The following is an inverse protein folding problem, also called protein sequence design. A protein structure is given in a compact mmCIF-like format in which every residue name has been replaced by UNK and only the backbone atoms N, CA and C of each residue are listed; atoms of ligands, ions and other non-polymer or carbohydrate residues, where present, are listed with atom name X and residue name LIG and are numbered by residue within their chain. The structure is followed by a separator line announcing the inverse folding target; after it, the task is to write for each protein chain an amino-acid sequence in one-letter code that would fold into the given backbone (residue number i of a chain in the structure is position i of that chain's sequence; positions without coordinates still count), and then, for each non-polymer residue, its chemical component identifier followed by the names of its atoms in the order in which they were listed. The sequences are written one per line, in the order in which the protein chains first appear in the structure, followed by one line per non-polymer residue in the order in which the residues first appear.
data_IF_921265353151
#
_entry.id   IF_921265353151
#
_cell.length_a   1.000
_cell.length_b   1.000
_cell.length_c   1.000
_cell.angle_alpha   90.00
_cell.angle_beta   90.00
_cell.angle_gamma   90.00
#
_symmetry.space_group_name_H-M   'P 1'
#
loop_
_entity.id
_entity.type
_entity.pdbx_description
1 polymer ?
#
# COMPACT_ATOMS: atom_id res chain seq x y z
N UNK A 1 -19.96 -11.51 -10.25
CA UNK A 1 -18.93 -11.53 -8.98
C UNK A 1 -17.66 -11.93 -9.05
N UNK A 2 -17.01 -13.37 -9.67
CA UNK A 2 -16.33 -13.91 -10.02
C UNK A 2 -15.16 -12.87 -10.22
N UNK A 3 -14.54 -12.40 -11.00
CA UNK A 3 -13.67 -11.45 -12.15
C UNK A 3 -13.63 -10.99 -10.65
N UNK A 4 -14.10 -10.23 -10.43
CA UNK A 4 -14.35 -8.89 -9.20
C UNK A 4 -13.59 -9.49 -7.91
N UNK A 5 -13.93 -10.53 -7.32
CA UNK A 5 -12.78 -11.39 -6.39
C UNK A 5 -11.40 -11.76 -6.57
N UNK A 6 -11.00 -12.07 -7.97
CA UNK A 6 -10.29 -12.72 -7.98
C UNK A 6 -9.10 -11.29 -8.32
N UNK A 7 -9.91 -10.47 -9.03
CA UNK A 7 -9.11 -9.02 -8.63
C UNK A 7 -8.84 -8.55 -7.36
N UNK A 8 -9.74 -8.67 -7.01
CA UNK A 8 -9.52 -8.22 -4.96
C UNK A 8 -8.10 -9.05 -4.95
N UNK A 9 -8.07 -10.34 -4.91
CA UNK A 9 -6.86 -11.17 -4.52
C UNK A 9 -5.71 -11.12 -5.13
N UNK A 10 -5.90 -10.83 -6.21
CA UNK A 10 -4.50 -10.23 -6.89
C UNK A 10 -4.08 -9.08 -6.41
N UNK A 11 -5.24 -7.85 -5.97
CA UNK A 11 -4.72 -6.68 -5.45
C UNK A 11 -3.83 -6.86 -3.92
N UNK A 12 -4.95 -8.11 -3.32
CA UNK A 12 -4.59 -8.63 -1.91
C UNK A 12 -2.94 -9.03 -1.95
N UNK A 13 -2.35 -9.75 -2.97
CA UNK A 13 -1.25 -10.04 -3.20
C UNK A 13 0.07 -9.53 -3.40
N UNK A 14 -0.97 -8.16 -4.09
CA UNK A 14 0.14 -7.12 -4.74
C UNK A 14 0.90 -6.40 -3.46
N UNK A 15 -0.38 -6.02 -2.64
CA UNK A 15 -0.62 -5.16 -1.37
C UNK A 15 0.67 -6.09 -0.26
N UNK A 16 0.45 -7.21 -0.40
CA UNK A 16 1.67 -7.83 0.60
C UNK A 16 2.48 -8.13 0.58
N UNK A 17 3.18 -8.05 -1.50
CA UNK A 17 3.99 -8.15 -1.67
C UNK A 17 5.14 -7.04 -1.87
N UNK A 18 4.15 -5.70 -1.91
CA UNK A 18 4.59 -4.64 -1.93
C UNK A 18 5.53 -4.25 -0.31
N UNK A 19 4.37 -4.83 0.88
CA UNK A 19 4.59 -4.59 1.71
C UNK A 19 6.28 -5.55 2.34
N UNK A 20 6.33 -6.68 1.97
CA UNK A 20 7.68 -7.65 1.96
C UNK A 20 8.89 -7.05 1.32
N UNK A 21 8.50 -5.95 0.03
CA UNK A 21 9.75 -5.20 -0.76
C UNK A 21 10.28 -4.13 0.15
N UNK A 22 8.97 -3.11 0.74
CA UNK A 22 8.94 -2.07 1.63
C UNK A 22 10.11 -2.33 2.88
N UNK A 23 9.42 -3.50 3.55
CA UNK A 23 10.29 -3.61 4.58
C UNK A 23 11.42 -3.71 4.97
N UNK A 24 12.31 -4.18 3.91
CA UNK A 24 13.94 -4.03 3.12
C UNK A 24 13.92 -2.88 2.97
N UNK A 25 13.10 -1.96 1.83
CA UNK A 25 13.57 -0.58 1.80
C UNK A 25 13.95 0.58 2.59
N UNK A 26 13.08 -0.14 3.66
CA UNK A 26 13.23 0.75 5.56
C UNK A 26 14.98 0.87 5.76
N UNK A 27 15.19 -0.33 6.09
CA UNK A 27 16.91 -0.42 6.06
C UNK A 27 17.59 -0.02 5.15
N UNK A 28 17.85 0.04 3.82
CA UNK A 28 18.05 0.56 2.64
C UNK A 28 18.03 2.32 2.60
N UNK A 29 17.40 2.74 3.44
CA UNK A 29 17.66 4.02 3.58
C UNK A 29 18.60 5.04 3.61
N UNK A 30 19.11 5.88 2.79
CA UNK A 30 20.33 6.27 2.69
C UNK A 30 20.69 7.05 4.11
N UNK A 31 21.86 7.06 4.38
CA UNK A 31 22.01 7.31 6.02
C UNK A 31 21.69 9.08 5.69
N UNK A 32 21.58 9.66 6.84
CA UNK A 32 21.41 11.10 7.07
C UNK A 32 22.73 12.03 6.91
N UNK A 33 23.58 11.16 7.86
CA UNK A 33 25.17 11.98 7.34
C UNK A 33 26.18 10.92 6.51
N UNK A 34 26.75 11.32 4.96
CA UNK A 34 27.58 10.94 4.58
C UNK A 34 28.89 11.37 4.95
N UNK A 35 29.83 11.00 5.14
CA UNK A 35 31.05 11.25 5.20
C UNK A 35 31.71 12.76 5.96
N UNK A 36 30.71 12.64 7.23
CA UNK A 36 30.44 14.20 8.21
C UNK A 36 30.07 14.74 7.73
N UNK A 37 28.81 15.12 6.23
CA UNK A 37 28.58 16.08 5.92
C UNK A 37 27.16 15.96 6.23
N UNK A 38 26.57 16.88 6.34
CA UNK A 38 24.55 16.49 6.43
C UNK A 38 24.27 16.84 4.56
N UNK A 39 23.46 15.56 4.76
CA UNK A 39 23.17 15.64 3.23
C UNK A 39 21.93 17.01 2.94
N UNK A 40 22.52 17.84 2.03
CA UNK A 40 21.97 19.42 2.14
C UNK A 40 20.48 19.48 1.12
N UNK A 41 19.74 19.04 1.87
CA UNK A 41 17.81 19.11 1.66
C UNK A 41 17.24 19.93 2.79
N UNK A 42 16.32 20.65 2.49
CA UNK A 42 15.29 21.56 4.27
C UNK A 42 14.76 20.23 4.44
N UNK A 43 14.62 19.33 4.15
CA UNK A 43 14.30 18.31 4.60
C UNK A 43 15.14 17.59 5.68
N UNK A 44 16.01 17.56 5.47
CA UNK A 44 17.86 17.14 6.21
C UNK A 44 17.72 17.84 7.18
N UNK A 45 17.78 18.82 7.10
CA UNK A 45 18.10 20.10 8.30
C UNK A 45 17.14 20.29 9.03
N UNK A 46 15.60 20.13 8.76
CA UNK A 46 14.57 20.12 9.78
C UNK A 46 14.47 19.06 11.13
N UNK A 47 14.08 19.95 12.27
CA UNK A 47 14.29 19.44 13.63
C UNK A 47 14.03 18.10 13.61
N UNK A 48 13.04 17.83 13.31
CA UNK A 48 12.40 16.35 13.46
C UNK A 48 13.06 15.20 12.48
N UNK A 49 14.27 15.23 11.98
CA UNK A 49 14.73 14.49 10.41
C UNK A 49 13.61 13.76 10.13
N UNK A 50 13.43 14.58 9.21
CA UNK A 50 12.32 14.80 8.64
C UNK A 50 12.08 13.78 7.05
N UNK A 51 12.85 13.05 6.49
CA UNK A 51 12.76 12.29 5.42
C UNK A 51 12.29 11.24 5.56
N UNK A 52 13.14 10.84 6.87
CA UNK A 52 13.57 9.41 7.29
C UNK A 52 11.82 9.00 8.15
N UNK A 53 11.46 10.04 8.94
CA UNK A 53 10.23 10.02 10.04
C UNK A 53 8.89 9.73 9.03
N UNK A 54 9.19 10.88 7.89
CA UNK A 54 8.03 10.95 7.13
C UNK A 54 7.74 9.55 5.87
N UNK A 55 8.77 9.42 5.86
CA UNK A 55 8.84 8.34 5.21
C UNK A 55 8.13 7.04 5.97
N UNK A 56 8.63 6.92 7.11
CA UNK A 56 8.69 5.68 7.78
C UNK A 56 6.76 5.80 8.01
N UNK A 57 6.62 7.08 9.06
CA UNK A 57 4.74 7.33 8.16
C UNK A 57 4.15 6.80 7.52
N UNK A 58 4.72 7.74 6.78
CA UNK A 58 3.71 7.45 5.36
C UNK A 58 3.44 5.57 5.18
N UNK A 59 4.99 4.95 5.06
CA UNK A 59 4.50 3.70 4.94
C UNK A 59 3.64 2.69 5.66
N UNK A 60 4.24 2.98 7.15
CA UNK A 60 3.25 2.53 8.12
C UNK A 60 1.87 2.92 7.48
N UNK A 61 1.59 3.99 7.46
CA UNK A 61 -0.32 4.42 6.83
C UNK A 61 -0.42 3.24 5.63
N UNK A 62 0.96 3.46 4.78
CA UNK A 62 -0.15 3.00 3.53
C UNK A 62 0.09 1.29 3.75
N UNK A 63 0.27 0.72 5.06
CA UNK A 63 0.57 -0.97 5.16
C UNK A 63 -0.73 -0.65 5.99
N UNK A 64 -1.28 0.04 6.98
CA UNK A 64 -2.42 0.17 7.65
C UNK A 64 -3.72 0.01 7.12
N UNK A 65 -3.90 0.98 5.76
CA UNK A 65 -4.93 1.25 5.12
C UNK A 65 -4.99 -0.02 3.74
N UNK A 66 -4.00 0.00 3.32
CA UNK A 66 -3.71 -1.44 2.43
C UNK A 66 -4.23 -2.60 3.03
N UNK A 67 -4.14 -3.02 4.59
CA UNK A 67 -4.44 -4.25 5.29
C UNK A 67 -6.40 -3.87 5.42
N UNK A 68 -6.58 -2.68 5.94
CA UNK A 68 -7.82 -2.50 5.87
C UNK A 68 -8.65 -2.51 4.61
N UNK A 69 -8.10 -2.23 3.05
CA UNK A 69 -8.56 -2.05 2.32
C UNK A 69 -8.76 -3.78 2.01
N UNK A 70 -7.76 -4.76 2.25
CA UNK A 70 -7.78 -6.20 1.49
C UNK A 70 -8.89 -6.90 2.84
N UNK A 71 -8.63 -6.88 3.80
CA UNK A 71 -9.18 -7.48 4.56
C UNK A 71 -11.16 -6.93 4.41
N UNK A 72 -11.31 -5.41 4.13
CA UNK A 72 -12.70 -5.60 4.17
C UNK A 72 -12.93 -6.34 2.67
N UNK A 73 -12.22 -6.72 1.36
CA UNK A 73 -12.63 -6.89 0.43
C UNK A 73 -12.54 -8.34 0.27
N UNK A 74 -11.60 -9.00 1.19
CA UNK A 74 -12.20 -10.79 1.19
C UNK A 74 -12.84 -10.62 2.46
N UNK A 75 -13.50 -10.21 3.01
CA UNK A 75 -14.19 -10.78 4.02
C UNK A 75 -15.68 -11.75 3.66
N UNK A 76 -16.37 -11.54 2.10
CA UNK A 76 -16.86 -12.72 2.12
C UNK A 76 -15.97 -13.38 1.24
N UNK A 77 -15.15 -13.67 1.42
CA UNK A 77 -14.36 -14.70 0.91
C UNK A 77 -14.19 -15.64 2.03
N UNK A 78 -13.66 -15.39 3.31
CA UNK A 78 -13.52 -15.88 4.57
C UNK A 78 -14.92 -16.15 5.28
N UNK A 79 -15.84 -15.80 4.48
CA UNK A 79 -17.14 -16.63 4.95
C UNK A 79 -17.61 -17.86 4.15
N UNK A 80 -17.30 -17.93 2.74
CA UNK A 80 -17.17 -18.66 1.80
C UNK A 80 -15.86 -19.88 2.67
N UNK A 81 -14.45 -19.67 2.65
CA UNK A 81 -13.97 -20.53 3.68
C UNK A 81 -14.23 -20.91 4.41
N UNK A 82 -14.99 -20.68 5.70
CA UNK A 82 -15.73 -20.81 6.60
C UNK A 82 -16.66 -21.97 6.26
N UNK A 83 -17.23 -22.04 5.50
CA UNK A 83 -18.56 -23.44 5.05
C UNK A 83 -17.94 -24.47 4.48
N UNK A 84 -16.93 -24.17 3.43
CA UNK A 84 -16.47 -24.93 2.58
C UNK A 84 -15.28 -25.62 3.14
N UNK A 85 -14.79 -25.10 3.86
CA UNK A 85 -13.00 -25.71 4.68
C UNK A 85 -13.20 -26.69 5.86
N UNK A 86 -12.18 -27.12 6.29
CA UNK A 86 -11.85 -28.28 7.29
C UNK A 86 -10.62 -27.81 8.04
N UNK A 87 -10.80 -28.55 9.44
CA UNK A 87 -9.79 -27.90 9.91
C UNK A 87 -9.22 -26.84 10.59
N UNK A 88 -8.29 -26.30 10.76
CA UNK A 88 -7.55 -24.88 10.66
C UNK A 88 -8.13 -24.18 9.44
N UNK A 89 -8.42 -23.80 8.34
CA UNK A 89 -8.99 -22.67 7.64
C UNK A 89 -10.45 -22.65 7.91
N UNK A 90 -11.07 -23.48 8.44
CA UNK A 90 -12.50 -23.40 8.96
C UNK A 90 -12.22 -22.37 10.09
N UNK A 91 -11.51 -22.93 11.11
CA UNK A 91 -11.24 -21.97 11.88
C UNK A 91 -11.13 -20.25 11.84
N UNK A 92 -9.99 -20.22 11.21
CA UNK A 92 -9.25 -18.83 10.56
C UNK A 92 -10.96 -18.66 9.92
N UNK A 93 -11.53 -18.68 8.69
CA UNK A 93 -12.66 -18.32 8.21
C UNK A 93 -13.56 -17.93 9.14
N UNK A 94 -13.22 -18.57 10.09
CA UNK A 94 -14.51 -18.35 11.25
C UNK A 94 -14.31 -17.24 12.05
N UNK A 95 -13.50 -17.13 12.12
CA UNK A 95 -12.81 -15.67 13.17
C UNK A 95 -12.60 -14.69 11.87
N UNK A 96 -11.94 -14.75 11.47
CA UNK A 96 -12.08 -13.43 10.07
C UNK A 96 -13.20 -13.22 9.49
N UNK A 97 -14.18 -14.19 9.05
CA UNK A 97 -15.52 -13.25 8.90
C UNK A 97 -16.62 -12.76 9.74
N UNK A 98 -16.03 -12.74 10.46
CA UNK A 98 -16.86 -11.95 11.64
C UNK A 98 -18.27 -11.63 11.81
N UNK A 99 -18.64 -13.00 11.57
CA UNK A 99 -20.43 -13.17 11.28
C UNK A 99 -20.89 -12.78 10.26
N UNK A 100 -20.17 -12.62 8.95
CA UNK A 100 -20.54 -12.48 7.77
C UNK A 100 -21.47 -13.37 7.60
N UNK A 101 -22.41 -12.58 6.93
CA UNK A 101 -23.90 -13.99 6.53
C UNK A 101 -24.34 -13.53 4.62
N UNK A 102 -23.96 -12.21 4.58
CA UNK A 102 -24.30 -11.39 3.06
C UNK A 102 -25.75 -10.84 3.48
N UNK A 103 -25.83 -10.34 4.01
CA UNK A 103 -27.17 -9.59 4.51
C UNK A 103 -26.86 -8.05 3.18
N UNK A 104 -28.25 -7.71 2.87
CA UNK A 104 -28.36 -6.14 2.31
C UNK A 104 -27.31 -5.46 3.02
N UNK A 105 -27.84 -5.25 4.40
CA UNK A 105 -27.43 -4.29 5.10
C UNK A 105 -25.44 -4.47 5.36
N UNK A 106 -25.49 -5.56 5.49
CA UNK A 106 -23.27 -5.81 5.57
C UNK A 106 -23.18 -5.73 3.92
N UNK A 107 -23.67 -6.12 3.10
CA UNK A 107 -22.76 -5.76 1.55
C UNK A 107 -23.05 -4.11 1.62
N UNK A 108 -24.48 -3.40 1.91
CA UNK A 108 -24.16 -1.58 2.29
C UNK A 108 -23.16 -1.37 2.57
N UNK A 109 -22.96 -1.62 3.57
CA UNK A 109 -21.83 -1.32 4.56
C UNK A 109 -20.44 -1.80 4.01
N UNK A 110 -20.50 -2.66 3.75
CA UNK A 110 -18.95 -3.62 2.99
C UNK A 110 -18.53 -2.25 1.70
N UNK A 111 -19.62 -2.27 0.96
CA UNK A 111 -19.36 -1.07 -0.66
C UNK A 111 -19.23 0.15 0.15
N UNK A 112 -19.41 0.72 1.31
CA UNK A 112 -18.81 1.80 1.89
C UNK A 112 -17.52 1.75 2.29
N UNK A 113 -17.54 0.97 2.90
CA UNK A 113 -16.08 0.37 3.16
C UNK A 113 -14.57 0.45 2.72
N UNK A 114 -15.30 -0.11 1.37
CA UNK A 114 -14.36 -0.36 0.36
C UNK A 114 -14.19 1.03 -0.33
N UNK A 115 -15.09 1.55 -0.66
CA UNK A 115 -14.92 2.79 -0.76
C UNK A 115 -14.22 3.52 -0.44
N UNK A 116 -14.77 4.27 0.85
CA UNK A 116 -13.68 5.16 2.05
C UNK A 116 -12.24 4.15 1.71
N UNK A 117 -11.96 3.40 2.05
CA UNK A 117 -10.65 2.88 2.20
C UNK A 117 -9.94 2.72 0.96
N UNK A 118 -10.24 2.59 -0.16
CA UNK A 118 -9.80 2.51 -1.23
C UNK A 118 -9.37 3.82 -1.83
N UNK A 119 -10.56 5.01 -1.10
CA UNK A 119 -10.22 6.62 -1.77
C UNK A 119 -8.60 6.65 -0.52
N UNK A 120 -8.87 6.70 0.13
CA UNK A 120 -7.78 6.69 1.69
C UNK A 120 -6.49 5.76 1.22
N UNK A 121 -6.15 4.85 0.95
CA UNK A 121 -5.39 3.89 -0.05
C UNK A 121 -4.81 4.92 -0.59
N UNK A 122 -5.93 5.56 -1.97
CA UNK A 122 -4.98 5.81 -3.10
C UNK A 122 -4.06 7.23 -3.12
N UNK A 123 -4.82 8.47 -1.61
CA UNK A 123 -4.59 9.36 -1.23
C UNK A 123 -3.01 9.12 -0.97
N UNK A 124 -3.31 8.47 0.35
CA UNK A 124 -1.47 7.51 1.20
C UNK A 124 -0.77 7.11 -0.35
N UNK A 125 -1.63 6.71 -0.66
CA UNK A 125 -0.17 5.85 -2.22
C UNK A 125 0.37 6.89 -2.73
N UNK A 126 -0.20 7.77 -3.04
CA UNK A 126 0.29 8.95 -3.81
C UNK A 126 0.61 10.09 -2.86
N UNK A 127 0.47 10.29 -1.70
CA UNK A 127 1.36 10.92 -0.86
C UNK A 127 2.84 10.64 -0.59
N UNK A 128 2.84 9.25 -0.36
CA UNK A 128 3.99 8.47 -0.13
C UNK A 128 5.21 8.27 -1.30
N UNK A 129 4.32 8.01 -2.56
CA UNK A 129 4.96 8.21 -3.99
C UNK A 129 5.59 9.52 -4.00
N UNK A 130 5.29 10.62 -3.52
CA UNK A 130 5.78 12.00 -3.49
C UNK A 130 6.92 12.21 -2.97
N UNK A 131 6.46 11.55 -1.35
CA UNK A 131 7.86 11.37 -0.39
C UNK A 131 8.92 11.00 -0.79
N UNK A 132 8.89 9.89 -1.69
CA UNK A 132 9.95 8.94 -1.63
C UNK A 132 10.86 9.58 -3.26
N UNK A 133 9.52 10.16 -4.42
CA UNK A 133 10.34 10.55 -5.26
C UNK A 133 11.49 11.98 -5.19
N UNK A 134 10.66 12.83 -4.34
CA UNK A 134 11.73 14.09 -3.81
C UNK A 134 12.49 14.00 -2.73
N UNK A 135 12.06 13.13 -1.98
CA UNK A 135 13.34 12.94 -0.93
C UNK A 135 14.58 12.15 -1.14
N UNK A 136 14.57 10.91 -1.72
CA UNK A 136 15.67 10.04 -1.78
C UNK A 136 15.40 9.59 -3.51
N UNK A 137 14.95 10.11 -4.31
CA UNK A 137 15.51 10.25 -5.73
C UNK A 137 16.21 11.36 -5.94
N UNK A 138 15.59 12.58 -6.07
CA UNK A 138 16.28 13.98 -6.05
C UNK A 138 16.72 14.52 -5.09
N UNK A 139 16.57 14.03 -4.00
CA UNK A 139 17.36 14.53 -3.14
C UNK A 139 18.90 13.83 -2.98
N UNK A 140 18.85 12.66 -4.07
CA UNK A 140 20.11 12.21 -3.72
C UNK A 140 21.03 13.07 -4.42
N UNK A 141 20.79 13.78 -5.47
CA UNK A 141 21.99 13.89 -6.26
C UNK A 141 22.02 15.16 -6.66
N UNK A 142 22.51 15.92 -5.62
CA UNK A 142 23.17 17.42 -5.33
C UNK A 142 23.40 18.09 -6.96
N UNK A 143 21.16 19.09 -6.78
CA UNK A 143 21.56 19.88 -8.05
C UNK A 143 20.63 19.40 -9.15
N UNK A 144 20.07 18.12 -8.84
CA UNK A 144 19.19 18.15 -9.72
C UNK A 144 17.84 18.37 -9.04
N UNK A 145 17.20 18.93 -10.08
CA UNK A 145 15.99 19.53 -9.72
C UNK A 145 14.65 19.23 -10.67
N UNK A 146 13.71 18.16 -10.86
CA UNK A 146 13.11 18.22 -12.08
C UNK A 146 11.51 18.16 -11.53
N UNK A 147 10.73 19.29 -11.66
CA UNK A 147 9.35 19.63 -10.97
C UNK A 147 8.27 18.49 -11.44
N UNK A 148 8.61 17.47 -12.75
CA UNK A 148 7.85 16.73 -13.56
C UNK A 148 8.32 15.18 -13.06
N UNK A 149 9.68 15.14 -12.28
CA UNK A 149 9.66 13.77 -12.10
C UNK A 149 8.84 12.92 -11.11
N UNK A 150 8.56 13.46 -10.53
CA UNK A 150 7.54 13.00 -9.47
C UNK A 150 6.34 12.79 -9.67
N UNK A 151 5.72 13.06 -10.82
CA UNK A 151 4.65 12.93 -11.56
C UNK A 151 4.95 11.88 -12.54
N UNK A 152 6.05 12.22 -13.03
CA UNK A 152 6.19 11.14 -14.27
C UNK A 152 6.57 9.84 -13.66
N UNK A 153 6.83 9.69 -12.39
CA UNK A 153 7.22 8.45 -11.88
C UNK A 153 6.04 8.18 -11.05
N UNK A 154 5.17 8.61 -10.77
CA UNK A 154 3.64 8.28 -10.09
C UNK A 154 2.83 7.96 -11.14
N UNK A 155 2.53 8.24 -12.44
CA UNK A 155 2.30 8.12 -13.39
C UNK A 155 2.33 6.46 -14.05
N UNK A 156 3.92 6.64 -14.33
CA UNK A 156 4.47 5.40 -14.98
C UNK A 156 4.57 4.02 -13.90
N UNK A 157 4.53 4.28 -12.63
CA UNK A 157 4.28 3.74 -11.84
C UNK A 157 3.16 2.46 -11.87
N UNK A 158 1.46 3.62 -11.90
CA UNK A 158 0.52 2.98 -12.38
C UNK A 158 0.33 2.27 -13.22
N UNK A 159 1.38 2.94 -14.35
CA UNK A 159 0.83 2.14 -15.46
C UNK A 159 1.61 0.56 -15.36
N UNK A 160 3.09 0.35 -14.50
CA UNK A 160 3.66 -0.54 -14.31
C UNK A 160 2.52 -1.38 -13.71
N UNK A 161 1.70 -0.96 -12.62
CA UNK A 161 0.59 -1.50 -11.90
C UNK A 161 -0.30 -2.52 -12.97
N UNK A 162 -0.63 -1.60 -13.16
CA UNK A 162 -2.16 -2.21 -14.10
C UNK A 162 -1.73 -3.14 -15.68
N UNK A 163 0.05 -2.94 -16.23
CA UNK A 163 0.51 -3.73 -17.36
C UNK A 163 0.61 -5.01 -16.01
N UNK A 164 0.79 -4.85 -15.13
CA UNK A 164 1.21 -6.56 -14.11
C UNK A 164 -0.01 -7.13 -13.78
N UNK A 165 -1.23 -6.41 -13.39
CA UNK A 165 -2.53 -6.92 -13.16
C UNK A 165 -2.79 -7.50 -15.06
N UNK A 166 -2.96 -7.02 -16.12
CA UNK A 166 -3.22 -7.38 -17.47
C UNK A 166 -2.39 -9.03 -17.09
N UNK A 167 -1.27 -8.92 -17.44
CA UNK A 167 -0.22 -9.88 -17.29
C UNK A 167 -0.74 -10.97 -16.31
N UNK A 168 -1.29 -10.79 -14.96
CA UNK A 168 -1.63 -12.11 -14.31
C UNK A 168 -2.69 -12.55 -14.32
N UNK A 169 -3.55 -11.68 -15.00
CA UNK A 169 -5.09 -12.03 -15.29
C UNK A 169 -5.42 -12.86 -17.06
N UNK A 170 -4.23 -13.02 -17.80
CA UNK A 170 -3.66 -13.55 -18.96
C UNK A 170 -3.55 -14.94 -18.63
#
# INVERSE_FOLDING_TARGET
VRPLTRLAAIFSFAGVSTIIVLIPLLFLLPPLVVDGTRRRSIWFEAPNYSPHIWGIIGMVLLLITGIALFYSAALPDFAVMRENSTGWRQKLGKKLSRGWVGTDSQWRTLRMRIGMFGTFYFFVMVMVNFLYTTDFAQGVVPGYRDAIYTLYHTVSSWQGGVAALVIALW
#
